data_IF_209612362849
#
_entry.id   IF_209612362849
#
_cell.length_a   1.000
_cell.length_b   1.000
_cell.length_c   1.000
_cell.angle_alpha   90.00
_cell.angle_beta   90.00
_cell.angle_gamma   90.00
#
_symmetry.space_group_name_H-M   'P 1'
#
loop_
_entity.id
_entity.type
_entity.pdbx_description
1 polymer ?
#
# COMPACT_ATOMS: atom_id res chain seq x y z
N UNK A 1 -23.47 -41.48 38.86
CA UNK A 1 -24.20 -41.44 37.85
C UNK A 1 -24.46 -42.61 36.69
N UNK A 2 -23.15 -42.85 35.95
CA UNK A 2 -23.15 -44.03 35.33
C UNK A 2 -23.87 -45.61 35.64
N UNK A 3 -23.64 -45.86 37.20
CA UNK A 3 -24.25 -47.03 37.94
C UNK A 3 -25.58 -47.25 38.10
N UNK A 4 -25.84 -45.36 38.02
CA UNK A 4 -27.12 -44.80 38.22
C UNK A 4 -28.11 -45.30 36.73
N UNK A 5 -27.25 -44.94 35.36
CA UNK A 5 -28.15 -45.15 33.98
C UNK A 5 -27.82 -46.72 33.82
N UNK A 6 -27.58 -47.64 33.97
CA UNK A 6 -27.39 -49.02 34.53
C UNK A 6 -28.33 -49.52 35.18
N UNK A 7 -28.56 -49.19 36.42
CA UNK A 7 -29.57 -49.65 37.03
C UNK A 7 -31.01 -49.24 36.30
N UNK A 8 -30.85 -47.97 35.54
CA UNK A 8 -32.01 -48.17 34.57
C UNK A 8 -32.16 -48.34 33.07
N UNK A 9 -31.21 -49.54 33.01
CA UNK A 9 -31.03 -50.18 31.94
C UNK A 9 -30.82 -49.33 30.62
N UNK A 10 -30.19 -48.08 31.03
CA UNK A 10 -29.93 -47.43 29.79
C UNK A 10 -28.38 -47.23 29.32
N UNK A 11 -27.59 -47.07 28.00
CA UNK A 11 -26.69 -47.07 27.58
C UNK A 11 -25.82 -46.34 28.51
N UNK A 12 -24.63 -46.98 28.70
CA UNK A 12 -23.52 -46.39 29.49
C UNK A 12 -22.05 -46.08 28.42
N UNK A 13 -21.89 -47.23 27.46
CA UNK A 13 -20.64 -47.28 26.47
C UNK A 13 -20.49 -45.70 26.08
N UNK A 14 -19.23 -44.96 25.76
CA UNK A 14 -19.30 -44.20 24.63
C UNK A 14 -19.97 -42.94 25.04
N UNK A 15 -21.02 -43.03 26.42
CA UNK A 15 -21.36 -41.63 26.52
C UNK A 15 -20.91 -40.37 27.32
N UNK A 16 -19.98 -40.75 28.28
CA UNK A 16 -18.94 -39.87 28.06
C UNK A 16 -17.42 -40.38 28.00
N UNK A 17 -16.94 -38.97 27.87
CA UNK A 17 -14.69 -39.24 27.58
C UNK A 17 -14.36 -39.43 28.73
N UNK A 18 -13.34 -40.42 28.68
CA UNK A 18 -12.37 -40.93 29.90
C UNK A 18 -11.97 -39.80 31.04
N UNK A 19 -11.73 -40.44 32.40
CA UNK A 19 -11.12 -39.50 33.02
C UNK A 19 -10.06 -38.97 32.56
N UNK A 20 -8.93 -39.45 32.07
CA UNK A 20 -7.96 -39.05 31.54
C UNK A 20 -7.90 -37.61 30.95
N UNK A 21 -8.81 -37.75 29.98
CA UNK A 21 -8.99 -36.99 28.83
C UNK A 21 -9.90 -35.10 29.69
N UNK A 22 -10.51 -36.01 30.43
CA UNK A 22 -11.33 -34.59 31.76
C UNK A 22 -9.91 -34.08 32.44
N UNK A 23 -9.53 -34.66 32.98
CA UNK A 23 -8.06 -34.38 33.68
C UNK A 23 -7.04 -33.01 33.29
N UNK A 24 -6.84 -33.87 31.67
CA UNK A 24 -5.96 -32.97 30.69
C UNK A 24 -6.94 -31.71 30.53
N UNK A 25 -7.83 -31.47 30.39
CA UNK A 25 -8.83 -30.52 29.62
C UNK A 25 -8.27 -29.33 30.92
N UNK A 26 -9.25 -29.74 32.34
CA UNK A 26 -8.97 -29.09 33.64
C UNK A 26 -7.81 -28.74 33.48
N UNK A 27 -6.87 -29.60 33.82
CA UNK A 27 -5.26 -29.03 34.28
C UNK A 27 -4.89 -28.03 33.06
N UNK A 28 -5.17 -27.45 32.20
CA UNK A 28 -4.87 -26.84 30.94
C UNK A 28 -5.64 -25.32 31.15
N UNK A 29 -7.08 -25.34 31.63
CA UNK A 29 -7.60 -24.26 31.31
C UNK A 29 -7.38 -23.00 32.35
N UNK A 30 -6.86 -23.50 33.49
CA UNK A 30 -6.70 -21.90 33.94
C UNK A 30 -5.89 -21.23 33.48
N UNK A 31 -4.39 -21.44 33.11
CA UNK A 31 -3.34 -21.16 32.34
C UNK A 31 -3.98 -20.32 31.21
N UNK A 32 -4.89 -20.75 30.32
CA UNK A 32 -5.38 -19.98 29.20
C UNK A 32 -6.26 -19.10 29.74
N UNK A 33 -7.26 -19.48 30.46
CA UNK A 33 -8.25 -18.39 30.96
C UNK A 33 -7.57 -17.25 31.50
N UNK A 34 -6.43 -17.35 32.26
CA UNK A 34 -5.17 -16.55 32.70
C UNK A 34 -4.69 -15.31 31.26
N UNK A 35 -5.19 -15.61 29.93
CA UNK A 35 -5.17 -14.61 28.97
C UNK A 35 -6.46 -13.75 29.10
N UNK A 36 -7.22 -14.02 29.46
CA UNK A 36 -8.44 -13.10 29.70
C UNK A 36 -8.48 -11.95 30.59
N UNK A 37 -8.80 -10.76 30.55
CA UNK A 37 -8.99 -9.92 31.88
C UNK A 37 -10.26 -10.34 32.75
N UNK A 38 -10.24 -9.49 33.64
CA UNK A 38 -11.49 -10.14 34.94
C UNK A 38 -12.62 -9.58 34.47
N UNK A 39 -12.89 -8.70 33.30
CA UNK A 39 -14.26 -7.81 33.01
C UNK A 39 -14.46 -9.14 31.58
N UNK A 40 -13.81 -9.48 30.88
CA UNK A 40 -13.75 -10.40 30.05
C UNK A 40 -14.30 -12.20 30.54
N UNK A 41 -13.60 -12.28 31.43
CA UNK A 41 -13.99 -13.36 32.43
C UNK A 41 -15.61 -13.52 33.28
N UNK A 42 -16.04 -12.37 33.91
CA UNK A 42 -17.02 -12.08 34.75
C UNK A 42 -17.95 -12.25 33.57
N UNK A 43 -18.07 -11.64 32.00
CA UNK A 43 -19.18 -11.60 30.69
C UNK A 43 -18.91 -12.70 29.88
N UNK A 44 -18.48 -14.14 30.17
CA UNK A 44 -18.38 -15.32 29.60
C UNK A 44 -19.17 -16.45 30.40
N UNK A 45 -19.91 -16.11 30.08
CA UNK A 45 -21.06 -17.28 30.73
C UNK A 45 -21.02 -18.92 29.78
N UNK A 46 -20.52 -18.98 28.86
CA UNK A 46 -20.84 -19.97 28.37
C UNK A 46 -19.57 -20.56 28.04
N UNK A 47 -18.29 -19.83 28.77
CA UNK A 47 -17.20 -20.47 28.98
C UNK A 47 -17.35 -21.60 29.82
N UNK A 48 -17.82 -21.08 30.95
CA UNK A 48 -18.80 -21.60 32.84
C UNK A 48 -18.95 -22.76 32.33
N UNK A 49 -20.15 -22.94 31.38
CA UNK A 49 -21.11 -24.23 30.77
C UNK A 49 -19.89 -24.83 30.16
N UNK A 50 -19.25 -24.52 28.99
CA UNK A 50 -17.78 -25.23 28.45
C UNK A 50 -17.12 -26.09 29.63
N UNK A 51 -16.85 -25.53 30.70
CA UNK A 51 -15.99 -25.81 31.43
C UNK A 51 -16.98 -27.21 32.41
N UNK A 52 -17.74 -26.54 32.41
CA UNK A 52 -18.73 -27.76 33.41
C UNK A 52 -19.08 -29.15 32.36
N UNK A 53 -19.67 -28.63 31.05
CA UNK A 53 -19.89 -29.90 30.55
C UNK A 53 -18.64 -30.69 30.02
N UNK A 54 -17.19 -29.97 30.20
CA UNK A 54 -15.86 -30.71 30.00
C UNK A 54 -15.72 -32.05 31.55
N UNK A 55 -15.65 -30.88 32.38
CA UNK A 55 -15.99 -31.94 33.58
C UNK A 55 -16.17 -33.18 33.76
N UNK A 56 -17.61 -32.82 33.56
CA UNK A 56 -18.73 -34.26 33.43
C UNK A 56 -18.51 -35.12 32.15
N UNK A 57 -17.18 -34.47 31.19
CA UNK A 57 -16.94 -35.41 30.36
C UNK A 57 -17.84 -35.22 28.84
N UNK A 58 -18.69 -34.58 28.73
CA UNK A 58 -19.58 -34.46 27.46
C UNK A 58 -19.09 -33.39 26.75
N UNK A 59 -18.02 -33.61 25.73
CA UNK A 59 -16.87 -32.58 25.52
C UNK A 59 -17.74 -32.40 23.96
N UNK A 60 -18.35 -32.96 23.25
CA UNK A 60 -19.36 -32.18 22.84
C UNK A 60 -20.18 -31.22 22.58
N UNK A 61 -21.12 -31.07 23.90
CA UNK A 61 -21.52 -30.07 24.80
C UNK A 61 -20.40 -29.12 24.87
N UNK A 62 -19.47 -29.68 25.72
CA UNK A 62 -18.42 -28.71 26.13
C UNK A 62 -18.09 -27.52 24.60
N UNK A 63 -17.39 -28.48 23.34
CA UNK A 63 -17.19 -27.50 22.30
C UNK A 63 -18.34 -26.60 21.72
N UNK A 64 -19.37 -27.62 21.87
CA UNK A 64 -20.48 -26.20 21.42
C UNK A 64 -20.52 -25.27 21.91
N UNK A 65 -20.39 -25.28 23.80
CA UNK A 65 -20.61 -24.10 24.40
C UNK A 65 -19.25 -22.77 24.36
N UNK A 66 -17.82 -23.70 24.02
CA UNK A 66 -17.41 -23.01 23.40
C UNK A 66 -17.80 -22.00 22.24
N UNK A 67 -18.28 -22.73 21.09
CA UNK A 67 -18.45 -22.18 20.00
C UNK A 67 -19.08 -20.79 20.03
N UNK A 68 -20.75 -21.42 20.93
CA UNK A 68 -21.30 -20.14 21.07
C UNK A 68 -21.16 -18.93 21.97
N UNK A 69 -19.90 -19.32 22.52
CA UNK A 69 -18.82 -18.73 23.27
C UNK A 69 -18.62 -16.96 21.94
N UNK A 70 -17.89 -18.04 21.56
CA UNK A 70 -16.48 -17.51 20.30
C UNK A 70 -17.08 -16.78 19.53
N UNK A 71 -18.56 -17.25 18.69
CA UNK A 71 -19.70 -16.39 18.30
C UNK A 71 -20.02 -15.45 18.41
N UNK A 72 -20.65 -15.25 19.72
CA UNK A 72 -21.06 -14.11 20.78
C UNK A 72 -20.26 -12.92 20.42
N UNK A 73 -18.55 -13.59 20.75
CA UNK A 73 -17.94 -12.39 20.75
C UNK A 73 -17.57 -11.56 19.32
N UNK A 74 -17.35 -12.56 18.45
CA UNK A 74 -16.96 -12.25 17.52
C UNK A 74 -17.89 -11.19 16.45
N UNK A 75 -19.56 -11.24 17.07
CA UNK A 75 -20.60 -10.86 16.56
C UNK A 75 -20.80 -9.45 17.21
N UNK A 76 -20.21 -9.44 18.28
CA UNK A 76 -20.07 -7.79 19.16
C UNK A 76 -18.88 -7.48 18.70
N UNK A 77 -17.71 -7.84 18.40
CA UNK A 77 -16.62 -7.31 17.70
C UNK A 77 -17.23 -6.31 16.24
N UNK A 78 -18.05 -7.45 15.40
CA UNK A 78 -18.91 -6.65 14.01
C UNK A 78 -19.54 -5.57 14.46
N UNK A 79 -20.39 -5.98 15.23
CA UNK A 79 -21.56 -4.90 16.47
C UNK A 79 -20.65 -3.50 16.39
N UNK A 80 -19.38 -3.25 17.04
CA UNK A 80 -18.72 -2.38 17.54
C UNK A 80 -18.01 -1.52 15.73
N UNK A 81 -18.10 -2.50 15.07
CA UNK A 81 -17.55 -2.15 14.03
C UNK A 81 -18.61 -1.01 12.93
N UNK A 82 -18.81 -1.83 11.76
CA UNK A 82 -19.99 -1.05 11.17
C UNK A 82 -20.75 -2.18 10.37
N UNK A 83 -22.04 -2.34 11.33
CA UNK A 83 -22.58 -3.67 11.01
C UNK A 83 -23.26 -3.66 9.74
N UNK A 84 -23.60 -2.93 8.95
CA UNK A 84 -24.32 -2.19 7.82
C UNK A 84 -23.19 -2.55 6.69
N UNK A 85 -22.09 -2.46 6.74
CA UNK A 85 -20.90 -2.52 5.71
C UNK A 85 -20.75 -4.29 5.79
N UNK A 86 -20.57 -4.31 7.07
CA UNK A 86 -20.53 -6.14 7.32
C UNK A 86 -21.32 -6.86 5.96
N UNK A 87 -22.67 -6.46 6.60
CA UNK A 87 -23.63 -7.14 6.30
C UNK A 87 -23.70 -6.93 4.29
N UNK A 88 -23.10 -5.84 4.21
CA UNK A 88 -22.68 -6.04 2.50
C UNK A 88 -21.55 -7.11 1.83
N UNK A 89 -20.67 -7.35 2.57
CA UNK A 89 -19.94 -8.58 2.75
C UNK A 89 -20.41 -10.17 2.67
N UNK A 90 -21.13 -10.12 3.96
CA UNK A 90 -21.78 -11.42 4.79
C UNK A 90 -23.35 -12.07 4.18
N UNK A 91 -23.39 -10.88 3.11
CA UNK A 91 -25.10 -11.31 2.37
C UNK A 91 -24.68 -10.69 1.04
N UNK A 92 -24.92 -11.34 -0.09
CA UNK A 92 -24.74 -11.27 -1.51
C UNK A 92 -26.22 -11.53 -2.07
N UNK A 93 -26.82 -11.98 -1.20
CA UNK A 93 -28.35 -11.74 -2.06
C UNK A 93 -28.89 -10.32 -1.46
N UNK A 94 -29.42 -9.25 -2.85
CA UNK A 94 -30.01 -7.73 -2.60
C UNK A 94 -31.04 -7.95 -1.42
N UNK A 95 -32.01 -8.91 -1.80
CA UNK A 95 -33.56 -9.16 -1.32
C UNK A 95 -33.14 -9.51 0.42
N UNK A 96 -32.16 -9.83 0.99
CA UNK A 96 -31.87 -10.74 2.28
C UNK A 96 -31.02 -9.09 3.21
N UNK A 97 -30.59 -8.29 2.28
CA UNK A 97 -29.26 -8.07 2.75
C UNK A 97 -30.14 -6.50 2.77
N UNK A 98 -31.18 -6.38 2.44
CA UNK A 98 -32.27 -5.16 2.97
C UNK A 98 -32.73 -5.44 4.07
N UNK A 99 -32.88 -6.85 4.42
CA UNK A 99 -33.53 -6.78 5.33
C UNK A 99 -32.94 -6.90 7.29
N UNK A 100 -31.54 -7.20 6.57
CA UNK A 100 -30.48 -6.82 7.73
C UNK A 100 -30.51 -5.53 7.98
N UNK A 101 -30.04 -4.71 9.11
CA UNK A 101 -30.27 -3.59 9.08
C UNK A 101 -29.22 -3.14 10.90
N UNK A 102 -29.60 -4.14 11.64
CA UNK A 102 -29.09 -3.60 13.46
C UNK A 102 -28.17 -4.49 13.84
N UNK A 103 -27.90 -4.25 14.95
CA UNK A 103 -27.07 -5.36 15.51
C UNK A 103 -27.56 -6.54 15.51
N UNK A 104 -29.04 -6.84 16.37
CA UNK A 104 -29.80 -8.12 16.98
C UNK A 104 -30.08 -8.72 15.10
N UNK A 105 -29.89 -8.19 13.98
CA UNK A 105 -30.00 -8.64 12.78
C UNK A 105 -28.49 -10.14 12.70
N UNK A 106 -27.30 -9.23 13.44
CA UNK A 106 -26.24 -10.45 13.12
C UNK A 106 -26.45 -11.86 13.28
N UNK A 107 -27.36 -11.72 14.32
CA UNK A 107 -27.89 -13.37 14.67
C UNK A 107 -28.53 -14.54 13.69
N UNK A 108 -28.51 -13.36 12.48
CA UNK A 108 -29.78 -14.26 10.77
C UNK A 108 -28.33 -14.49 9.78
N UNK A 109 -26.99 -14.01 10.34
CA UNK A 109 -26.27 -14.73 9.62
C UNK A 109 -25.57 -15.84 10.15
N UNK A 110 -25.59 -16.37 9.17
CA UNK A 110 -24.47 -18.22 9.81
C UNK A 110 -23.27 -17.86 9.96
N UNK A 111 -22.75 -18.72 10.41
CA UNK A 111 -20.94 -18.78 11.31
C UNK A 111 -20.22 -18.94 10.34
N UNK A 112 -20.41 -19.92 9.14
CA UNK A 112 -19.25 -19.83 7.84
C UNK A 112 -19.54 -18.27 7.16
N UNK A 113 -20.87 -17.72 6.96
CA UNK A 113 -20.43 -16.39 6.15
C UNK A 113 -19.95 -15.23 7.39
N UNK A 114 -20.26 -15.35 8.45
CA UNK A 114 -19.62 -14.44 9.37
C UNK A 114 -18.60 -14.36 9.36
N UNK A 115 -17.36 -15.87 9.65
CA UNK A 115 -16.05 -16.04 9.24
C UNK A 115 -15.40 -15.15 8.01
N UNK A 116 -16.21 -15.73 6.95
CA UNK A 116 -15.69 -14.68 5.75
C UNK A 116 -16.02 -13.79 5.59
N UNK A 117 -16.91 -13.23 5.93
CA UNK A 117 -17.15 -11.55 6.38
C UNK A 117 -16.36 -10.82 7.37
N UNK A 118 -15.99 -11.42 8.38
CA UNK A 118 -15.41 -11.34 9.49
C UNK A 118 -13.51 -11.26 8.52
N UNK A 119 -13.47 -12.13 8.50
CA UNK A 119 -11.68 -11.93 7.37
C UNK A 119 -11.81 -11.18 6.52
N UNK A 120 -12.73 -10.84 5.25
CA UNK A 120 -12.64 -9.64 4.59
C UNK A 120 -12.43 -8.26 4.79
N UNK A 121 -13.00 -8.10 5.78
CA UNK A 121 -13.15 -6.78 6.78
C UNK A 121 -11.37 -6.59 7.92
N UNK A 122 -10.74 -7.96 7.61
CA UNK A 122 -9.67 -7.78 8.38
C UNK A 122 -9.80 -8.09 9.62
N UNK A 123 -10.78 -8.05 10.28
CA UNK A 123 -10.86 -8.43 11.87
C UNK A 123 -10.89 -9.34 12.54
N UNK A 124 -10.26 -10.75 11.48
CA UNK A 124 -9.70 -11.98 11.47
C UNK A 124 -8.88 -12.10 10.40
N UNK A 125 -7.73 -13.03 10.41
CA UNK A 125 -6.42 -13.06 9.87
C UNK A 125 -6.88 -14.09 9.24
N UNK A 126 -6.33 -14.80 7.78
CA UNK A 126 -6.47 -15.42 7.30
C UNK A 126 -5.99 -17.03 7.64
N UNK A 127 -5.17 -17.03 8.60
CA UNK A 127 -5.14 -18.04 9.40
C UNK A 127 -5.82 -18.48 10.67
N UNK A 128 -6.36 -17.17 11.29
CA UNK A 128 -7.53 -17.23 11.94
C UNK A 128 -8.78 -17.83 11.97
N UNK A 129 -9.15 -17.32 10.43
CA UNK A 129 -10.24 -17.48 9.59
C UNK A 129 -10.09 -19.42 9.54
N UNK A 130 -9.03 -20.15 9.00
CA UNK A 130 -9.06 -21.38 8.58
C UNK A 130 -8.83 -22.18 9.76
N UNK A 131 -8.21 -21.50 10.92
CA UNK A 131 -8.60 -22.91 12.66
C UNK A 131 -9.42 -22.53 12.99
N UNK A 132 -10.66 -21.36 13.07
CA UNK A 132 -11.74 -21.78 13.30
C UNK A 132 -12.96 -21.78 12.43
N UNK A 133 -12.21 -21.67 11.21
CA UNK A 133 -13.82 -22.52 10.17
C UNK A 133 -13.50 -24.10 10.28
N UNK A 134 -12.27 -25.05 10.62
CA UNK A 134 -11.93 -25.80 11.52
C UNK A 134 -12.53 -26.29 12.83
N UNK A 135 -12.63 -25.79 13.56
CA UNK A 135 -13.24 -25.75 14.70
C UNK A 135 -15.01 -25.90 14.58
N UNK A 136 -15.08 -24.99 13.77
CA UNK A 136 -16.81 -25.36 13.79
C UNK A 136 -17.27 -26.06 12.57
N UNK A 137 -16.14 -26.89 11.49
CA UNK A 137 -16.53 -27.81 11.48
C UNK A 137 -16.87 -29.04 12.34
N UNK A 138 -15.56 -29.41 13.02
CA UNK A 138 -15.38 -30.62 14.03
C UNK A 138 -16.60 -30.21 14.97
N UNK A 139 -17.30 -28.75 15.52
CA UNK A 139 -18.73 -29.01 16.75
C UNK A 139 -19.67 -29.33 15.52
N UNK A 140 -19.73 -29.22 13.87
CA UNK A 140 -21.09 -29.90 13.63
C UNK A 140 -20.98 -31.46 13.56
N UNK A 141 -19.68 -32.02 13.22
CA UNK A 141 -19.35 -33.13 13.21
C UNK A 141 -19.36 -33.90 14.09
N UNK A 142 -18.68 -33.68 15.20
CA UNK A 142 -18.23 -34.18 16.32
C UNK A 142 -19.57 -34.81 17.21
N UNK A 143 -20.85 -34.43 16.95
CA UNK A 143 -21.96 -34.94 17.96
C UNK A 143 -22.23 -36.60 18.00
N UNK A 144 -22.79 -36.82 19.12
CA UNK A 144 -22.67 -38.28 19.71
C UNK A 144 -23.57 -39.00 19.02
N UNK A 145 -24.11 -38.74 17.34
CA UNK A 145 -25.03 -39.65 16.75
C UNK A 145 -24.90 -40.74 16.17
N UNK A 146 -23.25 -40.00 15.39
CA UNK A 146 -22.16 -40.95 14.44
C UNK A 146 -20.92 -41.58 14.83
N UNK A 147 -21.13 -42.95 15.27
CA UNK A 147 -20.07 -43.47 16.27
C UNK A 147 -18.69 -43.02 15.20
N UNK A 148 -18.59 -43.27 14.32
CA UNK A 148 -17.35 -43.31 13.41
C UNK A 148 -16.36 -42.13 13.61
N UNK A 149 -17.15 -40.72 13.55
CA UNK A 149 -16.18 -39.62 13.46
C UNK A 149 -15.66 -38.81 14.46
N UNK A 150 -13.73 -38.61 14.30
CA UNK A 150 -13.19 -38.44 15.45
C UNK A 150 -13.68 -37.86 17.24
N UNK A 151 -12.99 -39.24 17.84
CA UNK A 151 -12.51 -38.92 18.94
C UNK A 151 -12.04 -37.33 19.53
N UNK A 152 -12.90 -36.82 20.52
CA UNK A 152 -12.25 -35.43 21.09
C UNK A 152 -11.42 -35.53 22.37
N UNK A 153 -10.43 -34.76 22.32
CA UNK A 153 -9.41 -35.41 23.36
C UNK A 153 -9.57 -34.24 24.23
N UNK A 154 -8.76 -34.18 25.90
CA UNK A 154 -8.99 -33.30 26.35
C UNK A 154 -7.63 -32.21 25.94
N UNK A 155 -6.81 -32.26 25.17
CA UNK A 155 -5.87 -31.87 24.54
C UNK A 155 -6.63 -30.80 23.59
N UNK A 156 -6.93 -31.48 22.36
CA UNK A 156 -7.88 -30.73 21.59
C UNK A 156 -8.69 -29.37 21.36
N UNK A 157 -9.55 -30.10 22.90
CA UNK A 157 -10.64 -29.16 23.60
C UNK A 157 -10.12 -27.64 24.25
N UNK A 158 -8.98 -27.99 24.76
CA UNK A 158 -7.87 -27.13 25.39
C UNK A 158 -7.29 -26.18 24.45
N UNK A 159 -6.68 -26.64 23.61
CA UNK A 159 -6.09 -25.95 22.10
C UNK A 159 -7.10 -25.45 21.76
N UNK A 160 -8.23 -25.46 21.11
CA UNK A 160 -9.37 -24.79 20.56
C UNK A 160 -9.81 -23.57 21.66
N UNK A 161 -9.84 -23.79 22.77
CA UNK A 161 -9.99 -22.91 23.76
C UNK A 161 -9.34 -21.71 23.48
N UNK A 162 -8.18 -22.01 23.87
CA UNK A 162 -6.90 -21.07 23.61
C UNK A 162 -7.04 -20.28 22.14
N UNK A 163 -7.01 -20.68 21.27
CA UNK A 163 -7.55 -20.57 20.09
C UNK A 163 -8.55 -19.41 19.89
N UNK A 164 -9.54 -19.77 20.10
CA UNK A 164 -10.80 -18.93 20.24
C UNK A 164 -10.77 -17.95 21.20
N UNK A 165 -9.83 -17.61 22.38
CA UNK A 165 -9.59 -16.78 23.10
C UNK A 165 -8.48 -15.79 22.42
N UNK A 166 -7.27 -16.30 21.58
CA UNK A 166 -6.39 -15.74 21.04
C UNK A 166 -6.67 -14.63 19.76
N UNK A 167 -7.92 -15.54 19.02
CA UNK A 167 -7.72 -15.18 17.78
C UNK A 167 -9.77 -14.51 17.73
N UNK A 168 -10.06 -14.49 18.43
CA UNK A 168 -11.53 -13.47 18.92
C UNK A 168 -11.90 -12.94 20.55
N UNK A 169 -11.91 -13.60 21.35
CA UNK A 169 -12.05 -13.18 22.51
C UNK A 169 -11.30 -11.73 22.65
N UNK A 170 -10.06 -11.72 22.41
CA UNK A 170 -8.85 -10.83 22.89
C UNK A 170 -8.69 -10.12 21.58
N UNK A 171 -9.77 -9.80 20.57
CA UNK A 171 -9.47 -9.26 19.21
C UNK A 171 -9.71 -7.89 19.94
N UNK A 172 -9.12 -6.39 19.71
CA UNK A 172 -9.42 -5.38 19.93
C UNK A 172 -10.18 -4.54 19.10
N UNK A 173 -11.66 -4.02 19.14
CA UNK A 173 -11.99 -3.58 18.12
C UNK A 173 -11.48 -2.43 17.79
N UNK A 174 -10.59 -1.91 16.87
CA UNK A 174 -9.75 -0.90 16.61
C UNK A 174 -10.92 -0.04 15.96
N UNK A 175 -11.22 1.59 16.27
CA UNK A 175 -12.40 2.55 16.06
C UNK A 175 -11.96 2.98 14.78
N UNK A 176 -10.48 3.04 14.35
CA UNK A 176 -10.13 3.34 13.14
C UNK A 176 -10.26 2.64 11.68
N UNK A 177 -10.24 1.11 12.02
CA UNK A 177 -11.02 0.25 11.25
C UNK A 177 -12.32 0.52 10.92
N UNK A 178 -13.06 0.52 11.46
CA UNK A 178 -15.11 1.19 11.20
C UNK A 178 -14.90 2.10 10.57
N UNK A 179 -13.92 3.15 11.23
CA UNK A 179 -14.38 4.60 10.09
C UNK A 179 -13.90 4.38 8.65
N UNK A 180 -12.45 3.63 8.74
CA UNK A 180 -12.07 3.54 7.03
C UNK A 180 -13.09 2.41 6.90
N UNK A 181 -13.60 1.41 6.54
CA UNK A 181 -14.99 1.13 6.29
C UNK A 181 -15.97 2.07 5.95
N UNK A 182 -16.46 2.78 7.10
CA UNK A 182 -17.25 3.77 6.44
C UNK A 182 -16.81 5.21 5.85
N UNK A 183 -15.87 5.31 5.60
CA UNK A 183 -15.61 6.06 4.88
C UNK A 183 -15.78 5.37 3.12
N UNK A 184 -15.02 4.13 2.89
CA UNK A 184 -14.97 3.56 1.57
C UNK A 184 -16.64 3.47 1.29
N UNK A 185 -17.26 3.08 2.82
CA UNK A 185 -19.04 2.90 2.16
C UNK A 185 -19.45 4.34 1.51
N UNK A 186 -19.32 5.36 2.28
CA UNK A 186 -19.88 6.54 1.91
C UNK A 186 -19.30 7.46 0.76
N UNK A 187 -17.90 7.04 0.39
CA UNK A 187 -17.63 7.55 -1.17
C UNK A 187 -18.12 5.93 -2.56
N UNK A 188 -18.00 5.22 -1.69
CA UNK A 188 -19.05 4.67 -2.95
C UNK A 188 -20.79 4.92 -3.13
N UNK A 189 -21.46 5.37 -1.94
CA UNK A 189 -22.63 5.28 -1.81
C UNK A 189 -23.43 6.93 -2.52
N UNK A 190 -23.04 8.00 -2.34
CA UNK A 190 -23.34 9.04 -2.90
C UNK A 190 -21.74 9.73 -3.44
N UNK A 191 -22.14 10.97 -4.08
CA UNK A 191 -21.34 12.21 -4.32
C UNK A 191 -21.54 13.00 -2.79
N UNK A 192 -20.34 13.37 -2.18
CA UNK A 192 -20.19 13.88 -1.13
C UNK A 192 -19.44 15.13 -1.63
N UNK A 193 -19.90 16.43 -0.74
CA UNK A 193 -19.65 17.95 -0.74
C UNK A 193 -17.85 17.87 -0.21
N UNK A 194 -17.04 18.84 -1.35
CA UNK A 194 -15.80 18.64 -1.06
C UNK A 194 -15.39 19.12 0.22
N UNK A 195 -16.41 19.84 1.25
CA UNK A 195 -16.24 20.45 2.63
C UNK A 195 -16.68 18.94 3.18
N UNK A 196 -17.04 18.15 2.89
CA UNK A 196 -17.27 16.78 3.96
C UNK A 196 -15.94 15.70 3.28
N UNK A 197 -14.97 15.75 1.92
CA UNK A 197 -14.38 15.09 1.74
C UNK A 197 -12.96 15.70 2.62
N UNK A 198 -13.03 17.04 2.73
CA UNK A 198 -11.69 17.68 3.49
C UNK A 198 -12.15 17.36 4.99
N UNK A 199 -12.97 17.45 5.92
CA UNK A 199 -13.18 17.04 6.86
C UNK A 199 -12.57 15.35 6.97
N UNK A 200 -13.23 14.40 6.48
CA UNK A 200 -12.88 13.04 6.19
C UNK A 200 -11.15 13.11 5.99
N UNK A 201 -10.32 13.92 5.12
CA UNK A 201 -9.04 14.04 5.28
C UNK A 201 -8.20 14.34 6.42
N UNK A 202 -8.64 14.95 7.15
CA UNK A 202 -8.59 15.24 8.40
C UNK A 202 -7.88 14.53 9.08
N UNK A 203 -8.47 13.26 9.55
CA UNK A 203 -8.65 11.96 10.36
C UNK A 203 -7.14 11.41 9.60
N UNK A 204 -6.52 11.11 8.52
CA UNK A 204 -5.34 10.43 7.67
C UNK A 204 -4.10 10.55 8.22
N UNK A 205 -3.91 12.12 8.81
CA UNK A 205 -2.81 12.33 9.54
C UNK A 205 -2.64 11.63 11.24
N UNK A 206 -3.87 11.30 11.36
CA UNK A 206 -3.74 9.93 13.04
C UNK A 206 -3.98 8.60 12.61
N UNK A 207 -3.57 8.10 11.26
CA UNK A 207 -4.09 6.54 10.98
C UNK A 207 -2.37 6.10 11.15
N UNK A 208 -2.53 4.86 11.93
CA UNK A 208 -1.76 3.78 11.82
C UNK A 208 -1.44 3.44 10.01
N UNK A 209 0.26 3.60 10.28
CA UNK A 209 0.58 3.44 8.39
C UNK A 209 -0.16 1.94 7.66
N UNK A 210 -0.18 1.09 8.79
CA UNK A 210 -0.93 -0.30 8.02
C UNK A 210 -2.73 0.09 7.55
N UNK A 211 -2.98 0.58 8.13
CA UNK A 211 -4.31 1.84 7.76
C UNK A 211 -4.46 2.75 7.34
N UNK A 212 -3.65 3.36 7.30
CA UNK A 212 -3.60 4.51 5.71
C UNK A 212 -2.98 3.62 4.18
N UNK A 213 -2.47 2.48 4.99
CA UNK A 213 -2.32 1.45 3.20
C UNK A 213 -3.13 0.84 3.17
N UNK A 214 -4.26 0.56 3.69
CA UNK A 214 -5.11 -0.32 3.23
C UNK A 214 -6.34 0.53 2.72
N UNK A 215 -6.33 1.89 3.60
CA UNK A 215 -7.34 2.86 3.08
C UNK A 215 -6.89 3.21 1.58
N UNK A 216 -5.80 3.33 1.20
CA UNK A 216 -5.31 3.75 0.08
C UNK A 216 -5.42 2.20 -0.99
N UNK A 217 -4.85 1.14 -0.46
CA UNK A 217 -5.78 0.30 -1.27
C UNK A 217 -7.20 0.07 -1.64
N UNK A 218 -8.32 0.50 -1.04
CA UNK A 218 -9.72 0.44 -0.93
C UNK A 218 -10.04 1.89 -1.97
N UNK A 219 -9.54 2.19 -1.76
CA UNK A 219 -9.79 3.80 -2.76
C UNK A 219 -8.98 3.53 -4.20
N UNK A 220 -7.78 2.68 -4.49
CA UNK A 220 -7.90 1.83 -5.58
C UNK A 220 -7.99 1.14 -5.89
N UNK A 221 -8.86 0.45 -5.46
CA UNK A 221 -9.70 -1.08 -6.27
C UNK A 221 -10.98 -0.45 -6.54
N UNK A 222 -11.58 0.66 -5.56
CA UNK A 222 -13.22 1.32 -6.07
C UNK A 222 -12.70 1.87 -7.29
N UNK A 223 -11.65 2.54 -7.64
CA UNK A 223 -11.60 3.48 -8.25
C UNK A 223 -11.19 3.33 -9.91
N UNK A 224 -10.23 2.18 -9.82
CA UNK A 224 -10.00 1.54 -11.02
C UNK A 224 -10.96 0.34 -12.01
N UNK A 225 -12.24 -0.08 -11.50
CA UNK A 225 -12.77 -0.70 -12.23
C UNK A 225 -13.73 0.07 -13.31
N UNK A 226 -13.38 -0.28 -14.46
CA UNK A 226 -14.49 0.37 -15.58
C UNK A 226 -16.11 0.81 -15.49
N UNK A 227 -16.83 0.18 -14.66
CA UNK A 227 -18.11 0.31 -14.00
C UNK A 227 -17.99 1.01 -12.70
N UNK A 228 -16.92 1.42 -12.14
CA UNK A 228 -17.11 2.86 -11.08
C UNK A 228 -17.59 3.88 -11.66
N UNK A 229 -18.93 4.33 -10.73
CA UNK A 229 -20.03 5.56 -11.05
C UNK A 229 -19.01 6.77 -10.74
N UNK A 230 -19.26 8.24 -12.14
CA UNK A 230 -18.81 9.39 -11.84
C UNK A 230 -18.37 9.59 -10.29
N UNK A 231 -19.40 9.87 -9.37
CA UNK A 231 -19.26 9.97 -7.94
C UNK A 231 -18.36 9.92 -7.44
N UNK A 232 -18.04 8.55 -7.64
CA UNK A 232 -17.26 7.64 -6.73
C UNK A 232 -15.80 7.95 -7.44
N UNK A 233 -15.66 8.20 -8.84
CA UNK A 233 -14.65 8.18 -9.09
C UNK A 233 -13.95 10.11 -8.63
N UNK A 234 -15.05 11.21 -8.39
CA UNK A 234 -14.61 12.43 -8.09
C UNK A 234 -14.34 12.49 -6.66
N UNK A 235 -15.28 11.72 -6.09
CA UNK A 235 -14.76 11.66 -4.84
C UNK A 235 -13.29 11.15 -3.94
N UNK A 236 -13.13 10.42 -5.08
CA UNK A 236 -11.45 9.81 -4.99
C UNK A 236 -10.42 9.99 -5.52
N UNK A 237 -10.86 10.86 -6.47
CA UNK A 237 -9.72 12.44 -6.61
C UNK A 237 -9.85 13.35 -5.81
N UNK A 238 -10.55 13.66 -4.81
CA UNK A 238 -10.43 14.77 -3.75
C UNK A 238 -9.33 14.31 -2.85
N UNK A 239 -9.84 12.75 -2.61
CA UNK A 239 -9.63 12.24 -1.04
C UNK A 239 -7.84 11.80 -1.08
N UNK A 240 -7.21 11.06 -2.76
CA UNK A 240 -6.63 10.91 -2.57
C UNK A 240 -5.23 11.51 -2.58
N UNK A 241 -5.11 12.71 -2.88
CA UNK A 241 -3.68 13.24 -3.05
C UNK A 241 -3.47 13.54 -1.23
N UNK A 242 -4.78 14.06 -0.60
CA UNK A 242 -4.53 13.90 1.01
C UNK A 242 -4.10 12.66 1.68
N UNK A 243 -4.40 11.72 1.26
CA UNK A 243 -3.89 10.22 1.74
C UNK A 243 -2.60 9.99 1.28
N UNK A 244 -2.06 10.28 0.21
CA UNK A 244 -0.66 9.90 -0.37
C UNK A 244 0.52 10.17 0.29
N UNK A 245 0.52 11.08 0.97
CA UNK A 245 1.51 11.29 2.24
C UNK A 245 1.54 10.52 3.33
N UNK A 246 0.67 9.84 3.98
CA UNK A 246 0.82 8.53 4.67
C UNK A 246 1.14 7.35 4.08
N UNK A 247 0.59 7.03 2.77
CA UNK A 247 1.05 5.76 2.19
C UNK A 247 2.49 5.30 2.26
N UNK A 248 2.80 4.16 2.83
CA UNK A 248 4.42 3.66 2.68
C UNK A 248 4.47 3.63 1.46
N UNK A 249 6.32 3.75 1.17
CA UNK A 249 7.00 3.28 -0.08
C UNK A 249 6.61 2.31 -0.73
N UNK A 250 6.67 1.01 0.41
CA UNK A 250 6.26 -0.25 -0.19
C UNK A 250 5.06 -0.50 -0.68
N UNK A 251 3.99 0.33 -0.31
CA UNK A 251 2.57 0.28 -0.60
C UNK A 251 2.37 1.10 -2.07
N UNK A 252 2.91 2.14 -2.19
CA UNK A 252 2.84 3.12 -3.45
C UNK A 252 3.62 1.79 -4.87
N UNK A 253 4.95 1.27 -4.39
CA UNK A 253 5.68 0.51 -5.43
C UNK A 253 4.17 -0.60 -5.82
N UNK A 254 3.81 -1.22 -4.85
CA UNK A 254 2.94 -2.00 -4.78
C UNK A 254 1.82 -1.81 -6.02
N UNK A 255 1.36 -0.65 -5.92
CA UNK A 255 0.03 0.33 -6.63
C UNK A 255 0.67 0.13 -8.10
N UNK A 256 1.87 0.61 -8.24
CA UNK A 256 2.60 0.55 -9.80
C UNK A 256 2.86 -0.53 -10.11
N UNK A 257 2.91 -1.72 -9.44
CA UNK A 257 2.82 -3.47 -9.43
C UNK A 257 1.52 -3.86 -10.07
N UNK A 258 0.33 -3.18 -9.54
CA UNK A 258 -0.90 -3.60 -10.27
C UNK A 258 -0.96 -3.21 -11.76
N UNK A 259 -0.64 -1.33 -11.60
CA UNK A 259 -1.08 -1.00 -13.09
C UNK A 259 -0.31 -2.25 -13.97
N UNK A 260 1.24 -2.38 -13.60
CA UNK A 260 1.52 -3.49 -14.78
C UNK A 260 1.07 -4.68 -14.23
N UNK A 261 0.71 -4.97 -13.69
CA UNK A 261 -0.19 -6.36 -14.27
C UNK A 261 -1.51 -6.08 -14.71
N UNK A 262 -2.10 -5.18 -14.43
CA UNK A 262 -3.60 -4.74 -16.02
C UNK A 262 -2.66 -4.68 -17.30
N UNK A 263 -1.71 -3.93 -17.74
CA UNK A 263 -0.98 -3.60 -18.68
C UNK A 263 -0.84 -4.79 -19.34
N UNK A 264 -0.51 -5.95 -18.74
CA UNK A 264 0.31 -7.70 -19.12
C UNK A 264 -1.05 -8.18 -19.30
N UNK A 265 -2.14 -7.85 -18.71
CA UNK A 265 -3.15 -8.54 -18.69
C UNK A 265 -4.15 -8.27 -20.14
N UNK A 266 -3.94 -6.98 -20.57
CA UNK A 266 -4.74 -6.04 -21.47
C UNK A 266 -5.70 -5.66 -20.85
N UNK A 267 -5.73 -5.30 -19.59
CA UNK A 267 -7.23 -4.89 -19.33
C UNK A 267 -6.66 -3.40 -19.83
N UNK A 268 -7.07 -2.92 -20.55
CA UNK A 268 -6.46 -1.34 -21.08
C UNK A 268 -7.47 -0.37 -19.88
N UNK A 269 -8.63 -0.15 -19.53
CA UNK A 269 -9.61 0.15 -19.00
C UNK A 269 -9.18 0.56 -17.64
N UNK A 270 -8.62 -0.51 -16.54
CA UNK A 270 -8.25 -0.78 -15.44
C UNK A 270 -7.06 0.03 -15.70
N UNK A 271 -6.16 -0.36 -16.58
CA UNK A 271 -5.14 0.23 -16.10
C UNK A 271 -4.64 1.56 -16.46
N UNK A 272 -5.65 2.80 -17.50
CA UNK A 272 -5.73 4.24 -17.74
C UNK A 272 -6.38 4.54 -15.99
N UNK A 273 -7.20 3.66 -15.73
CA UNK A 273 -7.65 4.48 -14.36
C UNK A 273 -6.87 4.33 -13.48
N UNK A 274 -5.69 3.15 -13.12
CA UNK A 274 -4.72 3.37 -11.86
C UNK A 274 -3.72 4.06 -12.54
N UNK A 275 -3.31 4.66 -13.94
CA UNK A 275 -2.27 5.53 -14.41
C UNK A 275 -2.80 7.10 -14.12
N UNK A 276 -4.18 7.35 -14.51
CA UNK A 276 -4.79 8.26 -13.65
C UNK A 276 -4.51 8.75 -12.22
N UNK A 277 -4.70 7.90 -11.45
CA UNK A 277 -4.80 7.96 -10.11
C UNK A 277 -3.71 8.22 -9.50
N UNK A 278 -2.30 7.45 -9.94
CA UNK A 278 -0.70 7.58 -9.89
C UNK A 278 -0.34 9.01 -10.10
N UNK A 279 -1.11 9.70 -11.40
CA UNK A 279 -0.54 10.96 -12.03
C UNK A 279 -1.05 11.44 -10.83
N UNK A 280 -2.17 11.49 -10.36
CA UNK A 280 -2.85 13.21 -9.36
C UNK A 280 -1.88 13.37 -7.98
N UNK A 281 -1.20 12.83 -8.15
CA UNK A 281 -0.51 13.03 -6.86
C UNK A 281 0.96 13.13 -7.22
N UNK A 282 1.84 14.23 -6.63
CA UNK A 282 3.38 14.47 -6.81
C UNK A 282 4.00 13.84 -5.97
N UNK A 283 4.68 13.42 -7.46
CA UNK A 283 5.57 12.58 -7.24
C UNK A 283 5.12 10.73 -7.50
N UNK A 284 3.98 10.77 -7.92
CA UNK A 284 3.31 9.41 -7.91
C UNK A 284 3.88 8.82 -9.50
N UNK A 285 3.86 10.02 -10.07
CA UNK A 285 4.48 9.46 -11.61
C UNK A 285 5.32 7.81 -11.70
N UNK A 286 6.54 8.53 -10.92
CA UNK A 286 7.96 7.29 -10.24
C UNK A 286 7.39 6.02 -9.97
N UNK A 287 6.21 5.80 -10.14
CA UNK A 287 5.65 4.98 -9.58
C UNK A 287 4.96 3.80 -10.63
N UNK A 288 5.39 4.22 -11.96
CA UNK A 288 4.44 3.75 -13.02
C UNK A 288 5.56 2.49 -13.87
N UNK A 289 4.93 2.07 -14.81
CA UNK A 289 5.89 1.06 -14.81
C UNK A 289 6.55 1.25 -15.95
N UNK A 290 7.86 0.66 -16.44
CA UNK A 290 9.14 1.36 -16.61
C UNK A 290 8.80 1.29 -18.20
N UNK A 291 8.08 0.89 -19.23
CA UNK A 291 7.12 1.40 -20.34
C UNK A 291 7.06 2.58 -20.27
N UNK A 292 6.23 2.97 -19.30
CA UNK A 292 5.33 4.04 -19.09
C UNK A 292 5.66 5.12 -18.86
N UNK A 293 6.90 5.00 -18.02
CA UNK A 293 7.95 5.77 -17.50
C UNK A 293 8.72 6.59 -18.27
N UNK A 294 9.25 5.76 -19.76
CA UNK A 294 10.11 5.59 -21.06
C UNK A 294 9.15 6.68 -21.62
N UNK A 295 8.24 6.52 -22.05
CA UNK A 295 7.58 7.70 -22.77
C UNK A 295 6.73 8.72 -22.33
N UNK A 296 6.64 8.73 -21.11
CA UNK A 296 5.81 10.10 -19.77
C UNK A 296 7.75 10.75 -19.97
N UNK A 297 9.00 10.33 -19.29
CA UNK A 297 10.23 11.34 -19.90
C UNK A 297 10.30 11.81 -21.10
N UNK A 298 10.34 10.81 -22.28
CA UNK A 298 10.50 11.35 -23.13
C UNK A 298 9.69 12.40 -24.00
N UNK A 299 8.49 12.01 -23.86
CA UNK A 299 7.64 13.45 -23.98
C UNK A 299 8.02 14.52 -22.83
N UNK A 300 7.97 14.12 -22.03
CA UNK A 300 8.76 15.59 -21.11
C UNK A 300 9.49 15.78 -21.47
N UNK A 301 10.56 15.57 -21.83
CA UNK A 301 12.29 16.38 -22.71
C UNK A 301 11.39 16.60 -23.54
N UNK A 302 10.87 16.38 -24.63
CA UNK A 302 10.40 16.65 -26.21
C UNK A 302 9.60 18.36 -26.02
N UNK A 303 8.62 18.21 -24.76
CA UNK A 303 8.02 19.30 -24.62
C UNK A 303 8.88 20.59 -23.62
N UNK A 304 9.51 20.34 -22.73
CA UNK A 304 10.55 20.94 -22.08
C UNK A 304 11.77 21.52 -23.36
N UNK A 305 12.39 21.07 -24.32
CA UNK A 305 13.10 21.97 -25.44
C UNK A 305 11.93 22.40 -26.12
N UNK A 306 10.58 21.93 -26.31
CA UNK A 306 9.85 22.80 -27.17
C UNK A 306 9.31 23.91 -26.64
N UNK A 307 9.32 24.22 -25.06
CA UNK A 307 8.87 25.55 -24.36
C UNK A 307 9.70 26.17 -24.00
N UNK A 308 11.53 25.75 -24.00
CA UNK A 308 12.99 26.32 -24.15
C UNK A 308 12.72 26.94 -25.29
N UNK A 309 12.57 26.75 -26.24
CA UNK A 309 12.92 27.05 -27.64
C UNK A 309 11.81 27.90 -28.24
N UNK A 310 10.56 28.42 -27.34
CA UNK A 310 9.46 29.05 -27.69
C UNK A 310 9.51 31.04 -27.75
N UNK A 311 9.51 31.74 -28.67
CA UNK A 311 9.69 32.68 -28.71
C UNK A 311 9.14 33.59 -27.89
N UNK A 312 9.67 34.07 -26.66
CA UNK A 312 9.23 34.97 -25.91
C UNK A 312 8.52 34.63 -24.79
N UNK A 313 7.74 33.41 -24.29
CA UNK A 313 6.85 32.54 -23.63
C UNK A 313 7.90 31.43 -22.44
N UNK A 314 8.94 31.06 -22.94
CA UNK A 314 9.88 30.26 -22.79
C UNK A 314 9.61 29.79 -21.06
N UNK A 315 9.91 31.29 -20.09
CA UNK A 315 9.90 31.76 -19.29
C UNK A 315 8.69 31.45 -18.20
N UNK A 316 7.35 31.31 -19.21
CA UNK A 316 5.89 30.74 -18.71
C UNK A 316 5.97 28.79 -18.90
N UNK A 317 6.15 28.88 -19.94
CA UNK A 317 5.95 27.80 -20.48
C UNK A 317 6.77 26.18 -19.68
N UNK A 318 8.31 27.10 -19.16
CA UNK A 318 9.07 25.06 -18.88
C UNK A 318 8.76 25.50 -17.33
N UNK A 319 8.54 26.01 -16.73
CA UNK A 319 7.82 25.83 -15.17
C UNK A 319 7.28 24.24 -14.81
N UNK A 320 5.83 24.58 -15.46
CA UNK A 320 4.86 22.94 -15.52
C UNK A 320 5.37 21.89 -16.25
N UNK A 321 6.08 22.11 -17.36
CA UNK A 321 6.99 20.95 -18.14
C UNK A 321 8.17 20.22 -17.11
N UNK A 322 8.70 21.64 -16.54
CA UNK A 322 10.23 21.14 -15.46
C UNK A 322 9.72 20.38 -14.52
N UNK A 323 8.62 20.58 -13.70
CA UNK A 323 7.70 20.24 -12.43
C UNK A 323 7.27 18.34 -13.07
N UNK A 324 6.66 18.66 -14.16
CA UNK A 324 5.90 16.71 -14.93
C UNK A 324 7.37 15.92 -14.95
N UNK A 325 8.42 16.73 -15.79
CA UNK A 325 9.66 15.68 -15.75
C UNK A 325 10.07 15.10 -14.24
N UNK A 326 10.11 15.75 -13.01
CA UNK A 326 10.96 15.39 -11.89
C UNK A 326 10.26 15.09 -11.00
N UNK A 327 8.29 14.84 -11.56
CA UNK A 327 7.75 13.99 -10.65
C UNK A 327 8.06 12.40 -11.57
N UNK A 328 7.73 12.20 -12.97
CA UNK A 328 8.22 11.05 -13.07
C UNK A 328 9.41 10.54 -13.26
N UNK A 329 10.60 10.98 -13.25
CA UNK A 329 12.16 10.97 -12.54
C UNK A 329 11.92 10.35 -11.11
N UNK A 330 11.40 11.28 -10.41
CA UNK A 330 11.31 10.87 -8.82
C UNK A 330 12.58 10.72 -8.53
N UNK A 331 12.10 10.39 -7.09
CA UNK A 331 12.65 11.28 -5.68
C UNK A 331 14.88 10.63 -5.78
N UNK A 332 15.05 9.60 -6.89
CA UNK A 332 16.22 8.61 -6.74
C UNK A 332 16.89 9.08 -8.24
N UNK A 333 16.20 9.74 -9.13
CA UNK A 333 16.92 10.57 -10.33
C UNK A 333 16.94 8.96 -11.70
N UNK A 334 16.21 8.24 -11.44
CA UNK A 334 15.75 6.80 -11.88
C UNK A 334 15.28 7.09 -13.46
N UNK A 335 16.73 7.07 -14.27
CA UNK A 335 15.55 7.54 -15.78
C UNK A 335 16.65 5.91 -17.03
N UNK A 336 15.50 5.32 -17.72
CA UNK A 336 15.66 4.53 -18.52
C UNK A 336 16.54 4.38 -19.20
N UNK A 337 17.84 3.54 -18.92
CA UNK A 337 18.99 3.46 -19.68
C UNK A 337 18.92 4.37 -20.90
N UNK A 338 18.01 4.25 -22.40
CA UNK A 338 17.75 4.78 -23.32
C UNK A 338 17.69 6.50 -23.37
N UNK A 339 17.10 6.48 -21.83
CA UNK A 339 17.27 8.19 -21.99
C UNK A 339 18.28 9.28 -21.60
N UNK A 340 18.94 8.41 -20.94
CA UNK A 340 20.29 8.56 -19.93
C UNK A 340 20.82 9.86 -20.90
N UNK A 341 21.41 9.69 -21.95
CA UNK A 341 22.00 10.73 -22.50
C UNK A 341 20.71 11.98 -23.12
N UNK A 342 19.33 11.64 -23.91
CA UNK A 342 18.72 13.22 -23.97
C UNK A 342 18.31 13.54 -22.89
N UNK A 343 17.77 12.97 -21.73
CA UNK A 343 18.05 13.13 -20.15
C UNK A 343 18.45 14.30 -19.89
N UNK A 344 20.00 14.21 -19.49
CA UNK A 344 21.21 14.94 -19.36
C UNK A 344 21.38 16.17 -20.21
N UNK A 345 21.14 15.99 -21.58
CA UNK A 345 21.40 16.51 -22.85
C UNK A 345 20.36 18.05 -22.31
N UNK A 346 19.48 17.72 -22.57
CA UNK A 346 18.08 18.75 -22.57
C UNK A 346 18.17 19.49 -21.01
N UNK A 347 18.51 18.73 -19.62
CA UNK A 347 18.77 19.50 -18.74
C UNK A 347 19.71 20.34 -18.65
N UNK A 348 21.03 20.08 -19.21
CA UNK A 348 22.04 21.03 -19.05
C UNK A 348 21.82 22.13 -20.44
N UNK A 349 20.85 22.23 -21.09
CA UNK A 349 20.73 22.69 -22.36
C UNK A 349 19.68 24.07 -21.71
N UNK A 350 18.58 23.47 -21.13
CA UNK A 350 17.77 24.44 -20.78
C UNK A 350 18.41 25.23 -19.49
N UNK A 351 19.13 24.46 -18.25
CA UNK A 351 20.06 24.99 -17.38
C UNK A 351 20.72 26.54 -18.06
N UNK A 352 21.50 26.04 -19.09
CA UNK A 352 22.28 27.13 -19.63
C UNK A 352 21.78 28.32 -19.92
N UNK A 353 20.66 28.41 -19.99
CA UNK A 353 19.14 29.29 -20.87
C UNK A 353 19.36 29.53 -22.03
N UNK A 354 18.62 30.38 -22.79
CA UNK A 354 19.29 30.67 -24.19
C UNK A 354 19.77 32.29 -24.62
N UNK A 355 19.96 32.67 -22.93
CA UNK A 355 21.21 34.05 -23.06
C UNK A 355 20.13 35.04 -22.73
N UNK A 356 18.45 35.02 -22.88
CA UNK A 356 18.06 36.43 -22.72
C UNK A 356 17.36 36.31 -21.32
N UNK A 357 17.89 35.67 -20.48
CA UNK A 357 17.04 35.14 -19.16
C UNK A 357 17.08 34.26 -18.12
N UNK A 358 17.20 34.25 -17.26
CA UNK A 358 16.81 32.40 -16.34
C UNK A 358 15.26 32.56 -16.13
N UNK A 359 15.12 31.53 -16.49
CA UNK A 359 13.67 30.80 -16.12
C UNK A 359 13.33 30.54 -14.62
N UNK A 360 13.43 31.98 -13.83
CA UNK A 360 13.15 31.84 -12.04
C UNK A 360 12.63 31.12 -11.98
N UNK A 361 11.47 30.48 -12.33
CA UNK A 361 10.28 30.19 -11.82
C UNK A 361 10.63 27.94 -12.21
N UNK A 362 11.25 27.66 -12.67
CA UNK A 362 11.72 26.49 -13.32
C UNK A 362 13.27 25.83 -12.92
N UNK A 363 13.86 26.99 -12.76
CA UNK A 363 15.57 26.88 -12.33
C UNK A 363 15.47 26.09 -11.14
N UNK A 364 14.43 25.83 -10.12
CA UNK A 364 14.24 24.82 -8.93
C UNK A 364 14.48 23.87 -9.11
N UNK A 365 13.38 23.18 -10.35
CA UNK A 365 13.49 21.98 -10.80
C UNK A 365 14.83 21.45 -11.09
N UNK A 366 15.60 22.52 -12.13
CA UNK A 366 16.62 21.75 -12.67
C UNK A 366 17.45 21.72 -12.21
N UNK A 367 17.77 22.45 -10.97
CA UNK A 367 18.77 22.38 -9.98
C UNK A 367 17.91 21.21 -9.35
N UNK A 368 16.92 20.80 -8.51
CA UNK A 368 16.80 19.66 -8.06
C UNK A 368 17.14 18.28 -8.87
N UNK A 369 16.86 18.42 -10.20
CA UNK A 369 17.11 17.50 -10.95
C UNK A 369 18.88 17.13 -11.34
N UNK A 370 19.15 17.98 -11.72
CA UNK A 370 20.65 17.89 -11.73
C UNK A 370 21.47 17.47 -10.69
N UNK A 371 20.95 17.80 -9.18
CA UNK A 371 22.32 17.09 -8.02
C UNK A 371 21.42 15.50 -8.31
N UNK A 372 20.15 15.43 -8.81
CA UNK A 372 20.05 13.95 -8.50
C UNK A 372 20.97 12.91 -9.60
N UNK A 373 21.65 13.82 -10.48
CA UNK A 373 22.75 13.09 -11.64
C UNK A 373 23.30 11.58 -10.83
N UNK A 374 23.53 10.63 -11.19
CA UNK A 374 24.33 9.68 -10.88
C UNK A 374 25.97 9.92 -11.00
N UNK A 375 26.72 9.07 -11.22
CA UNK A 375 28.06 9.40 -11.52
C UNK A 375 28.21 9.78 -13.39
N UNK A 376 27.96 8.48 -13.95
CA UNK A 376 27.85 8.31 -15.23
C UNK A 376 26.84 9.87 -16.10
N UNK A 377 26.23 10.17 -15.52
CA UNK A 377 25.19 11.27 -15.61
C UNK A 377 25.89 12.83 -15.82
N UNK A 378 26.57 13.07 -14.65
CA UNK A 378 27.05 14.07 -14.15
C UNK A 378 28.55 13.80 -15.16
N UNK A 379 29.29 12.90 -15.33
CA UNK A 379 30.58 12.79 -16.09
C UNK A 379 30.03 13.28 -17.94
N UNK A 380 28.57 12.70 -18.18
CA UNK A 380 27.93 13.38 -19.05
C UNK A 380 27.72 14.57 -19.14
N UNK A 381 27.26 15.16 -18.40
CA UNK A 381 27.00 16.50 -18.14
C UNK A 381 28.31 17.53 -17.91
N UNK A 382 29.34 17.27 -17.24
CA UNK A 382 30.89 17.61 -17.41
C UNK A 382 30.99 17.71 -18.87
N UNK A 383 30.83 16.90 -19.97
CA UNK A 383 31.44 16.86 -21.03
C UNK A 383 30.55 17.37 -21.92
N UNK A 384 29.37 18.16 -21.50
CA UNK A 384 28.68 18.64 -22.70
C UNK A 384 29.11 20.15 -23.12
N UNK A 385 30.42 20.72 -22.64
CA UNK A 385 30.68 21.74 -23.21
C UNK A 385 31.02 20.72 -24.81
N UNK A 386 31.20 19.71 -25.09
CA UNK A 386 31.80 19.42 -26.38
C UNK A 386 30.50 19.05 -27.48
N UNK A 387 29.35 19.03 -26.67
CA UNK A 387 28.03 18.81 -27.29
C UNK A 387 27.53 19.83 -28.56
N UNK A 388 27.28 19.53 -29.91
CA UNK A 388 26.99 20.72 -31.12
C UNK A 388 25.76 21.90 -30.55
N UNK A 389 24.93 20.79 -30.06
CA UNK A 389 23.62 22.14 -28.80
C UNK A 389 23.88 22.94 -27.74
N UNK A 390 24.86 22.93 -27.41
CA UNK A 390 25.52 23.61 -25.99
C UNK A 390 26.54 24.77 -26.46
N UNK A 391 27.78 24.16 -27.20
CA UNK A 391 28.65 25.17 -27.97
C UNK A 391 28.29 26.45 -27.67
N UNK A 392 27.07 26.81 -28.72
CA UNK A 392 26.79 28.11 -29.08
C UNK A 392 26.47 28.38 -28.33
N UNK A 393 25.71 28.26 -27.01
CA UNK A 393 25.69 29.02 -25.70
C UNK A 393 26.34 29.46 -25.00
N UNK A 394 27.65 28.83 -24.95
CA UNK A 394 28.60 28.99 -24.27
C UNK A 394 29.76 30.33 -24.33
N UNK A 395 29.00 30.89 -25.87
CA UNK A 395 29.24 32.09 -26.01
C UNK A 395 28.66 33.32 -25.41
N UNK A 396 27.50 33.40 -24.93
CA UNK A 396 26.92 34.35 -24.03
C UNK A 396 27.13 34.35 -22.60
N UNK A 397 27.15 35.40 -22.11
CA UNK A 397 28.04 35.76 -20.78
C UNK A 397 27.24 34.88 -19.75
N UNK A 398 26.04 34.60 -19.78
CA UNK A 398 24.80 34.33 -19.10
C UNK A 398 24.96 32.60 -18.77
N UNK A 399 25.05 32.23 -20.02
CA UNK A 399 25.36 30.85 -20.10
C UNK A 399 26.72 30.46 -19.89
N UNK A 400 27.87 31.42 -19.95
CA UNK A 400 28.91 31.11 -19.17
C UNK A 400 28.93 31.10 -17.62
N UNK A 401 28.37 32.18 -16.85
CA UNK A 401 27.68 32.09 -15.34
C UNK A 401 27.36 30.61 -14.83
N UNK A 402 25.88 30.09 -15.79
CA UNK A 402 25.52 29.08 -15.68
C UNK A 402 26.14 27.26 -15.66
N UNK A 403 27.19 27.51 -16.77
CA UNK A 403 28.02 26.99 -17.25
C UNK A 403 28.83 26.49 -15.66
N UNK A 404 29.54 27.25 -14.85
CA UNK A 404 30.40 27.50 -13.80
C UNK A 404 29.43 26.90 -12.62
N UNK A 405 28.09 27.27 -12.77
CA UNK A 405 26.90 26.78 -11.61
C UNK A 405 27.12 25.11 -11.75
N UNK A 406 26.89 24.80 -12.88
CA UNK A 406 26.65 23.47 -13.46
C UNK A 406 27.54 22.48 -12.86
N UNK A 407 28.67 23.04 -13.21
CA UNK A 407 30.27 22.10 -13.37
C UNK A 407 30.38 21.82 -11.37
N UNK A 408 29.92 23.39 -10.51
CA UNK A 408 30.00 23.22 -9.01
C UNK A 408 28.78 22.20 -8.36
N UNK A 409 27.69 22.12 -9.48
CA UNK A 409 26.45 21.18 -9.10
C UNK A 409 26.64 19.73 -9.17
N UNK A 410 27.43 19.26 -10.46
CA UNK A 410 28.19 17.93 -10.45
C UNK A 410 29.11 17.75 -10.14
N UNK A 411 30.33 18.38 -9.93
CA UNK A 411 31.51 18.15 -9.10
C UNK A 411 31.18 17.20 -8.06
N UNK A 412 30.28 17.06 -6.86
CA UNK A 412 30.61 15.80 -6.26
C UNK A 412 29.76 14.63 -6.32
N UNK A 413 29.44 14.64 -7.59
CA UNK A 413 29.13 12.98 -8.50
C UNK A 413 30.48 12.93 -9.16
N UNK A 414 31.30 13.33 -9.54
CA UNK A 414 32.34 13.00 -10.05
C UNK A 414 33.16 12.40 -8.96
N UNK A 415 33.12 10.94 -9.27
CA UNK A 415 33.86 9.68 -7.93
C UNK A 415 35.09 9.55 -9.43
N UNK A 416 35.07 9.02 -10.15
CA UNK A 416 35.87 8.39 -11.26
C UNK A 416 37.05 9.33 -11.47
N UNK A 417 38.23 8.38 -11.53
CA UNK A 417 39.54 9.46 -11.44
C UNK A 417 39.52 10.26 -12.75
N UNK A 418 39.66 9.61 -14.14
CA UNK A 418 39.38 10.14 -14.99
C UNK A 418 38.29 11.65 -15.13
N UNK A 419 37.02 11.83 -14.58
CA UNK A 419 36.05 12.47 -14.37
C UNK A 419 37.18 14.23 -13.55
N UNK A 420 37.15 13.25 -12.23
CA UNK A 420 38.21 14.10 -11.37
C UNK A 420 39.32 15.07 -12.02
N UNK A 421 39.84 14.39 -12.81
CA UNK A 421 41.38 15.21 -13.45
C UNK A 421 40.47 16.39 -14.62
N UNK A 422 39.30 15.55 -15.27
CA UNK A 422 38.61 16.79 -16.25
C UNK A 422 38.35 18.01 -15.48
N UNK A 423 37.77 17.69 -14.55
CA UNK A 423 37.01 18.58 -13.83
C UNK A 423 37.90 19.83 -12.98
N UNK A 424 38.99 18.95 -12.44
CA UNK A 424 40.31 19.97 -12.17
C UNK A 424 40.93 20.91 -13.50
N UNK A 425 41.25 20.13 -14.38
CA UNK A 425 41.16 20.83 -16.04
C UNK A 425 40.19 22.21 -16.38
N UNK A 426 39.28 21.98 -15.74
CA UNK A 426 38.20 22.84 -16.39
C UNK A 426 38.05 23.82 -15.64
N UNK A 427 38.24 23.48 -14.38
CA UNK A 427 38.29 24.79 -13.02
C UNK A 427 39.49 25.31 -13.54
N UNK A 428 40.61 24.84 -13.69
CA UNK A 428 42.11 25.60 -13.62
C UNK A 428 41.53 26.41 -15.26
N UNK A 429 41.24 26.24 -16.41
CA UNK A 429 40.84 26.95 -17.68
C UNK A 429 40.80 28.63 -17.48
N UNK A 430 41.53 28.97 -17.28
CA UNK A 430 41.27 30.71 -17.74
C UNK A 430 40.82 31.52 -18.97
N UNK A 431 40.40 30.50 -19.78
CA UNK A 431 39.71 31.11 -21.06
C UNK A 431 37.55 31.18 -20.29
N UNK A 432 36.77 31.32 -22.01
CA UNK A 432 35.67 31.72 -21.80
C UNK A 432 35.37 29.97 -22.07
N UNK A 433 34.36 29.25 -21.05
CA UNK A 433 34.15 27.85 -21.71
C UNK A 433 33.72 27.24 -23.23
N UNK A 434 33.59 28.22 -24.13
CA UNK A 434 33.50 27.91 -25.44
C UNK A 434 34.44 27.70 -26.47
N UNK A 435 35.65 27.73 -25.39
CA UNK A 435 37.51 27.58 -26.15
C UNK A 435 37.73 26.45 -24.84
N UNK A 436 37.06 25.39 -24.54
CA UNK A 436 37.75 24.47 -23.17
C UNK A 436 37.81 23.39 -24.07
N UNK A 437 37.18 22.78 -25.51
CA UNK A 437 38.03 22.32 -26.60
C UNK A 437 39.17 22.62 -27.33
N UNK A 438 39.38 23.84 -27.07
CA UNK A 438 41.03 24.03 -28.06
C UNK A 438 41.69 23.86 -26.61
N UNK A 439 41.82 23.77 -25.39
CA UNK A 439 42.26 23.12 -24.44
C UNK A 439 43.24 22.12 -25.01
N UNK A 440 44.98 21.59 -25.08
CA UNK A 440 45.01 20.28 -24.95
C UNK A 440 44.78 19.12 -24.45
N UNK A 441 44.91 20.23 -22.96
CA UNK A 441 44.68 19.17 -22.24
C UNK A 441 43.35 18.48 -21.94
N UNK A 442 42.66 19.25 -21.87
CA UNK A 442 40.79 19.21 -22.01
C UNK A 442 40.72 18.09 -23.02
N UNK A 443 40.99 18.42 -24.18
CA UNK A 443 40.81 17.59 -25.62
C UNK A 443 41.16 16.20 -25.30
N UNK A 444 42.65 16.29 -24.93
CA UNK A 444 42.87 14.53 -24.53
C UNK A 444 42.36 13.79 -23.86
N UNK A 445 41.52 14.80 -22.70
CA UNK A 445 40.65 13.48 -21.67
C UNK A 445 39.42 13.39 -22.59
N UNK A 446 38.90 14.46 -23.68
CA UNK A 446 37.57 14.14 -24.25
C UNK A 446 37.78 13.04 -25.00
N UNK A 447 39.26 12.74 -25.58
CA UNK A 447 39.41 11.81 -26.43
C UNK A 447 39.21 9.90 -26.01
N UNK A 448 40.09 9.82 -24.56
CA UNK A 448 39.67 9.23 -24.28
C UNK A 448 38.70 8.36 -23.61
N UNK A 449 37.94 9.62 -23.29
CA UNK A 449 36.39 9.11 -22.96
C UNK A 449 35.59 8.75 -24.49
N UNK A 450 35.66 9.31 -25.37
CA UNK A 450 34.88 8.32 -26.61
C UNK A 450 35.64 7.29 -27.22
N UNK A 451 36.81 6.94 -26.75
CA UNK A 451 37.43 5.60 -26.77
C UNK A 451 36.91 5.13 -26.19
N UNK A 452 36.36 4.61 -25.20
CA UNK A 452 35.89 4.26 -23.91
C UNK A 452 34.54 3.34 -24.17
N UNK A 453 33.75 4.17 -25.03
CA UNK A 453 31.80 4.04 -25.86
C UNK A 453 32.40 3.13 -27.05
#
# INVERSE_FOLDING_TARGET
MLAVLEEWGLPTDNIIVSAGDRHVLIKNTPDILGELDAKQLARSPYISKMILAGAAGLFDAALSYLWDETITQLRDRVADFDVAYFFDLAEADPARREALQTRDDLSKINDAALLDAAKKIQLISDVAHQQLSHINYMRNHASAAHPNVERLTGLKLADWLQTCIREVMQLKTRPVVAEIGRLLHNVKAAALAEAELKNAATFFSGLPQDQANNLANGFFGIYTPPTADPHVLDNVRLLWPELWPFVSEDTRRELGVKLARFRANADKARADRAKELLELVDGGAAYLPESDRLVEIQEALDDLMRAHRAPGVNFYEEPPVARRLRDVVGRHGEVPELLTAPYVATLVDVFLTNGYGTAWNAEPYYIELIKRFDGPQAAYALRSFAFTSIIPKLGVTLSQAKWVELVELVAPKLTEREDRVLLEHVRAFTGTPDKLRKDTRIAAQLEKWNEAR
#
